data_IF_009951903298
#
_entry.id   IF_009951903298
#
_cell.length_a   1.000
_cell.length_b   1.000
_cell.length_c   1.000
_cell.angle_alpha   90.00
_cell.angle_beta   90.00
_cell.angle_gamma   90.00
#
_symmetry.space_group_name_H-M   'P 1'
#
loop_
_entity.id
_entity.type
_entity.pdbx_description
1 polymer ?
#
# COMPACT_ATOMS: atom_id res chain seq x y z
N UNK A 1 2.73 3.26 23.95
CA UNK A 1 3.67 4.38 23.99
C UNK A 1 2.93 5.45 24.94
N UNK A 2 4.42 6.15 25.86
CA UNK A 2 3.91 6.84 26.64
C UNK A 2 3.25 7.92 26.16
N UNK A 3 2.08 8.75 27.00
CA UNK A 3 1.26 10.14 26.58
C UNK A 3 2.63 11.34 26.05
N UNK A 4 3.62 11.69 26.82
CA UNK A 4 4.70 12.61 26.71
C UNK A 4 5.19 12.38 25.28
N UNK A 5 5.01 10.85 25.07
CA UNK A 5 5.91 10.74 23.39
C UNK A 5 4.86 11.04 22.42
N UNK A 6 3.89 10.72 22.57
CA UNK A 6 2.36 10.95 21.71
C UNK A 6 2.58 12.49 21.53
N UNK A 7 2.21 12.75 22.49
CA UNK A 7 1.84 15.10 22.78
C UNK A 7 3.08 15.42 21.99
N UNK A 8 4.28 14.81 21.82
CA UNK A 8 5.51 15.49 21.14
C UNK A 8 5.40 15.07 19.40
N UNK A 9 4.96 14.00 19.36
CA UNK A 9 4.16 13.42 17.55
C UNK A 9 3.23 14.23 17.04
N UNK A 10 2.30 14.32 17.62
CA UNK A 10 0.86 15.65 18.09
C UNK A 10 1.90 17.01 17.22
N UNK A 11 2.73 17.49 18.56
CA UNK A 11 3.23 18.72 18.00
C UNK A 11 4.18 18.72 17.05
N UNK A 12 4.87 17.73 16.19
CA UNK A 12 5.46 17.53 15.30
C UNK A 12 6.95 18.16 15.38
N UNK A 13 7.55 17.94 17.00
CA UNK A 13 8.87 18.18 17.61
C UNK A 13 9.67 17.47 17.01
N UNK A 14 10.41 17.98 15.83
CA UNK A 14 11.21 17.22 15.07
C UNK A 14 12.71 16.92 15.37
N UNK A 15 13.11 17.56 16.68
CA UNK A 15 13.91 17.20 17.27
C UNK A 15 14.23 15.29 18.00
N UNK A 16 12.74 15.31 18.73
CA UNK A 16 12.15 14.27 19.10
C UNK A 16 11.92 13.13 18.51
N UNK A 17 11.23 13.36 16.98
CA UNK A 17 10.42 12.44 16.37
C UNK A 17 11.63 11.07 16.21
N UNK A 18 12.81 11.40 15.58
CA UNK A 18 13.92 10.32 15.19
C UNK A 18 13.67 9.09 16.58
N UNK A 19 13.92 9.63 17.99
CA UNK A 19 14.24 8.85 18.59
C UNK A 19 13.18 8.10 19.23
N UNK A 20 12.19 8.95 19.21
CA UNK A 20 10.14 8.31 19.91
C UNK A 20 9.80 6.99 18.93
N UNK A 21 10.10 7.15 17.84
CA UNK A 21 9.59 6.31 16.84
C UNK A 21 11.02 5.29 16.39
N UNK A 22 12.18 5.61 16.45
CA UNK A 22 13.10 4.46 16.90
C UNK A 22 12.99 3.43 17.90
N UNK A 23 12.70 3.99 19.20
CA UNK A 23 12.28 3.23 20.42
C UNK A 23 11.21 2.42 19.97
N UNK A 24 9.73 2.99 19.35
CA UNK A 24 8.78 2.43 19.19
C UNK A 24 8.93 1.20 18.22
N UNK A 25 9.54 1.49 17.00
CA UNK A 25 9.69 -0.06 15.88
C UNK A 25 10.30 -0.58 15.98
N UNK A 26 11.91 -0.60 16.89
CA UNK A 26 11.95 -1.46 17.56
C UNK A 26 11.73 -2.64 18.33
N UNK A 27 10.74 -1.88 19.87
CA UNK A 27 10.12 -2.77 20.65
C UNK A 27 9.05 -2.98 19.95
N UNK A 28 8.60 -2.96 18.92
CA UNK A 28 7.00 -3.24 18.34
C UNK A 28 7.14 -3.93 16.54
N UNK A 29 8.26 -4.29 16.49
CA UNK A 29 8.54 -5.01 15.32
C UNK A 29 8.32 -6.66 15.22
N UNK A 30 7.97 -6.77 15.88
CA UNK A 30 7.27 -8.64 15.68
C UNK A 30 5.87 -8.24 16.87
N UNK A 31 5.02 -7.25 16.98
CA UNK A 31 4.01 -7.41 17.41
C UNK A 31 2.63 -7.99 16.75
N UNK A 32 1.88 -8.79 17.23
CA UNK A 32 0.55 -9.25 16.58
C UNK A 32 -0.24 -9.12 17.45
N UNK A 33 -0.27 -8.97 18.35
CA UNK A 33 -1.58 -8.47 19.77
C UNK A 33 -1.16 -7.46 20.08
N UNK A 34 -2.48 -6.74 19.69
CA UNK A 34 -2.55 -4.94 19.82
C UNK A 34 -3.46 -4.73 21.37
N UNK A 35 -3.87 -5.42 21.78
CA UNK A 35 -4.48 -5.51 23.14
C UNK A 35 -4.56 -3.89 24.28
N UNK A 36 -3.26 -3.97 24.13
CA UNK A 36 -2.94 -2.64 25.08
C UNK A 36 -3.06 -1.26 24.32
N UNK A 37 -2.93 -1.66 23.13
CA UNK A 37 -3.39 -0.21 22.29
C UNK A 37 -4.80 0.19 21.87
N UNK A 38 -5.51 -0.78 22.37
CA UNK A 38 -6.87 -0.64 21.99
C UNK A 38 -7.71 -0.03 23.20
N UNK A 39 -6.68 0.39 24.34
CA UNK A 39 -7.35 1.51 25.52
C UNK A 39 -6.77 2.44 25.31
N UNK A 40 -7.72 3.29 25.63
CA UNK A 40 -7.68 4.77 25.58
C UNK A 40 -7.16 5.15 24.17
N UNK A 41 -7.81 5.14 23.05
CA UNK A 41 -7.84 5.25 21.91
C UNK A 41 -6.27 5.32 21.33
N UNK A 42 -5.15 4.67 21.97
CA UNK A 42 -4.08 4.98 21.44
C UNK A 42 -3.48 4.05 19.96
N UNK A 43 -4.43 3.38 19.69
CA UNK A 43 -3.65 3.51 18.39
C UNK A 43 -4.20 4.34 17.16
N UNK A 44 -5.46 4.75 17.31
CA UNK A 44 -5.43 5.80 16.24
C UNK A 44 -5.10 7.37 17.05
N UNK A 45 -4.86 7.33 17.88
CA UNK A 45 -3.92 8.61 18.13
C UNK A 45 -3.02 8.76 17.53
N UNK A 46 -2.12 7.70 18.14
CA UNK A 46 -0.61 7.55 17.32
C UNK A 46 -0.54 7.15 15.46
N UNK A 47 -1.56 7.07 14.85
CA UNK A 47 -2.36 6.61 13.93
C UNK A 47 -2.34 8.27 13.12
N UNK A 48 -3.17 9.25 13.61
CA UNK A 48 -3.19 10.35 13.10
C UNK A 48 -2.42 11.20 13.58
N UNK A 49 -1.09 10.93 14.76
CA UNK A 49 -0.12 11.78 14.90
C UNK A 49 0.87 11.45 13.83
N UNK A 50 1.18 10.10 13.37
CA UNK A 50 1.90 9.92 12.47
C UNK A 50 1.87 10.16 10.78
N UNK A 51 0.67 10.43 10.50
CA UNK A 51 -0.12 10.96 9.33
C UNK A 51 -0.07 11.99 9.26
N UNK A 52 -0.05 12.85 10.42
CA UNK A 52 0.10 14.55 10.32
C UNK A 52 1.84 14.82 10.13
N UNK A 53 2.51 13.70 10.73
CA UNK A 53 3.99 14.21 10.26
C UNK A 53 4.09 14.25 8.59
N UNK A 54 4.00 12.53 7.90
CA UNK A 54 3.57 12.53 6.57
C UNK A 54 2.64 13.32 5.73
N UNK A 55 2.14 13.98 6.32
CA UNK A 55 1.54 15.33 5.25
C UNK A 55 2.60 16.66 5.34
N UNK A 56 3.41 16.50 6.15
CA UNK A 56 4.44 17.47 6.57
C UNK A 56 5.11 17.54 5.63
N UNK A 57 6.02 17.88 4.47
CA UNK A 57 6.95 17.94 3.45
C UNK A 57 8.52 18.28 4.46
N UNK A 58 8.32 19.69 5.09
CA UNK A 58 9.54 19.60 6.12
C UNK A 58 10.10 18.53 6.69
N UNK A 59 9.42 17.80 7.02
CA UNK A 59 9.58 16.39 7.79
C UNK A 59 9.71 15.00 6.94
N UNK A 60 9.75 15.49 5.41
CA UNK A 60 9.82 14.42 4.77
C UNK A 60 10.99 13.28 4.67
N UNK A 61 12.12 14.06 5.57
CA UNK A 61 13.55 13.18 6.43
C UNK A 61 12.89 11.86 7.18
N UNK A 62 12.13 12.10 7.75
CA UNK A 62 11.61 11.71 8.76
C UNK A 62 10.42 10.17 8.25
N UNK A 63 10.11 10.74 7.23
CA UNK A 63 8.90 9.88 6.12
C UNK A 63 9.02 8.31 6.17
N UNK A 64 10.33 7.66 6.04
CA UNK A 64 10.49 6.32 6.15
C UNK A 64 10.17 5.88 7.41
N UNK A 65 10.97 6.34 8.83
CA UNK A 65 10.50 6.09 9.94
C UNK A 65 8.91 6.05 10.28
N UNK A 66 8.26 7.15 9.91
CA UNK A 66 6.77 7.04 10.08
C UNK A 66 6.49 6.21 9.28
N UNK A 67 6.50 5.56 8.04
CA UNK A 67 5.74 4.20 7.63
C UNK A 67 6.44 3.15 8.20
N UNK A 68 7.42 3.16 8.88
CA UNK A 68 7.75 1.66 9.39
C UNK A 68 6.99 1.62 10.75
N UNK A 69 6.56 2.77 11.59
CA UNK A 69 5.07 2.62 12.15
C UNK A 69 4.36 2.25 11.67
N UNK A 70 3.47 2.91 10.37
CA UNK A 70 2.50 2.61 9.84
C UNK A 70 2.40 1.24 9.78
N UNK A 71 3.57 0.25 9.09
CA UNK A 71 3.62 -0.57 8.73
C UNK A 71 2.90 -1.87 10.06
N UNK A 72 3.77 -0.96 10.91
CA UNK A 72 3.26 -2.07 12.37
C UNK A 72 1.59 -1.72 12.84
N UNK A 73 1.53 -0.81 13.13
CA UNK A 73 0.01 -0.53 12.88
C UNK A 73 -1.10 -1.09 12.35
N UNK A 74 -0.80 -1.08 10.86
CA UNK A 74 -1.55 -1.65 9.61
C UNK A 74 -1.74 -3.34 10.30
N UNK A 75 -0.95 -3.71 10.90
CA UNK A 75 -0.91 -5.29 11.40
C UNK A 75 -2.56 -5.54 12.46
N UNK A 76 -2.74 -4.79 12.58
CA UNK A 76 -3.82 -4.94 13.47
C UNK A 76 -5.24 -4.90 12.85
N UNK A 77 -5.79 -5.42 12.49
CA UNK A 77 -7.21 -6.03 12.05
C UNK A 77 -8.08 -5.06 12.66
N UNK A 78 -8.27 -5.42 13.95
CA UNK A 78 -9.14 -4.98 14.82
C UNK A 78 -9.40 -3.37 14.59
N UNK A 79 -8.15 -2.81 15.02
CA UNK A 79 -8.17 -1.14 14.61
C UNK A 79 -8.75 -0.96 13.39
N UNK A 80 -8.24 -1.33 12.41
CA UNK A 80 -8.68 -1.29 10.96
C UNK A 80 -10.10 -1.37 10.44
N UNK A 81 -10.83 -2.26 11.07
CA UNK A 81 -12.41 -2.12 10.90
C UNK A 81 -13.01 -1.18 11.55
N UNK A 82 -12.62 -0.88 12.85
CA UNK A 82 -13.33 0.23 14.07
C UNK A 82 -13.44 1.40 13.75
N UNK A 83 -11.87 2.15 12.87
CA UNK A 83 -11.47 3.56 12.24
C UNK A 83 -11.69 3.74 10.71
N UNK A 84 -12.30 4.89 10.62
CA UNK A 84 -12.43 5.16 9.14
C UNK A 84 -10.81 5.90 9.05
N UNK A 85 -10.34 5.30 7.93
CA UNK A 85 -9.53 5.40 7.27
C UNK A 85 -9.07 5.70 6.11
N UNK A 86 -9.98 6.19 5.01
CA UNK A 86 -10.19 6.35 3.90
C UNK A 86 -8.95 8.01 3.72
N UNK A 87 -8.67 8.72 3.95
CA UNK A 87 -7.88 9.43 4.24
C UNK A 87 -6.15 9.05 3.70
N UNK A 88 -6.16 8.63 5.05
CA UNK A 88 -4.61 7.76 5.48
C UNK A 88 -4.43 6.53 4.29
N UNK A 89 -5.64 6.37 3.89
CA UNK A 89 -4.91 5.04 2.56
C UNK A 89 -4.95 6.01 1.46
N UNK A 90 -5.40 7.07 0.74
CA UNK A 90 -5.33 7.86 -0.31
C UNK A 90 -3.79 8.52 0.01
N UNK A 91 -3.65 8.97 1.43
CA UNK A 91 -2.23 9.57 1.43
C UNK A 91 -0.83 8.66 1.14
N UNK A 92 -0.95 7.74 1.69
CA UNK A 92 -0.39 6.07 1.29
C UNK A 92 -0.28 5.54 -0.15
N UNK A 93 -1.11 6.15 -1.01
CA UNK A 93 -1.44 5.73 -2.64
C UNK A 93 -0.38 6.85 -3.21
N UNK A 94 -0.97 8.34 -2.49
CA UNK A 94 0.23 9.15 -3.22
C UNK A 94 1.49 8.96 -2.58
N UNK A 95 1.44 8.88 -1.32
CA UNK A 95 3.49 7.90 -1.37
C UNK A 95 4.01 7.25 -2.00
N UNK A 96 3.09 6.38 -2.20
CA UNK A 96 3.54 4.85 -3.35
C UNK A 96 3.43 5.10 -4.35
N UNK A 97 3.32 6.17 -5.37
CA UNK A 97 3.39 7.07 -6.38
C UNK A 97 2.02 6.40 -7.20
N UNK A 98 1.14 5.71 -6.68
CA UNK A 98 -0.14 4.96 -7.45
C UNK A 98 -1.44 5.23 -7.40
N UNK A 99 -0.97 6.72 -6.61
CA UNK A 99 -2.77 7.40 -6.62
C UNK A 99 -2.98 7.23 -7.90
N UNK A 100 -4.23 7.36 -8.57
CA UNK A 100 -4.72 7.73 -10.07
C UNK A 100 -4.79 9.32 -9.88
N UNK A 101 -4.05 9.81 -10.19
CA UNK A 101 -3.77 11.05 -10.76
C UNK A 101 -4.24 11.16 -12.04
N UNK A 102 -5.27 11.85 -11.76
CA UNK A 102 -6.24 12.06 -12.48
C UNK A 102 -6.41 11.69 -14.14
N UNK A 103 -6.74 10.25 -14.22
CA UNK A 103 -7.05 9.86 -15.44
C UNK A 103 -8.70 10.76 -15.83
N UNK A 104 -8.25 12.41 -15.37
CA UNK A 104 -9.15 12.75 -16.86
C UNK A 104 -8.95 12.32 -18.09
N UNK A 105 -10.20 11.72 -18.60
CA UNK A 105 -10.28 10.96 -19.82
C UNK A 105 -10.06 12.38 -20.69
N UNK A 106 -9.01 12.46 -21.87
CA UNK A 106 -9.15 13.10 -22.43
C UNK A 106 -10.30 13.40 -23.15
N UNK A 107 -11.34 14.26 -23.41
CA UNK A 107 -11.95 14.72 -24.02
C UNK A 107 -11.62 15.48 -25.52
N UNK A 108 -10.44 15.81 -25.65
CA UNK A 108 -10.43 15.95 -26.43
C UNK A 108 -8.74 15.92 -27.10
N UNK A 109 -8.28 15.73 -28.48
CA UNK A 109 -7.05 15.28 -29.15
C UNK A 109 -6.01 16.47 -28.20
N UNK A 110 -6.26 17.64 -27.88
CA UNK A 110 -5.49 18.58 -27.51
C UNK A 110 -5.21 18.33 -26.07
N UNK A 111 -6.11 17.76 -25.09
CA UNK A 111 -6.02 17.14 -23.86
C UNK A 111 -5.03 16.18 -23.56
N UNK A 112 -5.06 15.16 -24.69
CA UNK A 112 -4.09 13.63 -24.77
C UNK A 112 -2.77 14.48 -25.14
N UNK A 113 -2.54 15.37 -25.90
CA UNK A 113 -1.22 16.02 -25.69
C UNK A 113 -0.71 16.55 -24.04
N UNK A 114 -1.16 17.34 -24.23
CA UNK A 114 -0.92 17.94 -22.47
C UNK A 114 -0.76 16.99 -21.42
N UNK A 115 -1.53 16.07 -21.46
CA UNK A 115 -1.30 14.97 -20.31
C UNK A 115 -0.33 13.75 -20.99
N UNK A 116 -0.03 14.19 -22.03
CA UNK A 116 1.56 13.29 -22.50
C UNK A 116 2.62 13.87 -22.04
N UNK A 117 2.66 15.45 -22.40
CA UNK A 117 3.77 16.05 -21.90
C UNK A 117 3.75 16.63 -20.59
N UNK A 118 2.54 16.38 -19.91
CA UNK A 118 2.72 16.58 -18.00
C UNK A 118 3.22 15.37 -17.26
N UNK A 119 2.61 14.29 -18.34
CA UNK A 119 3.54 12.88 -18.15
C UNK A 119 4.63 12.35 -17.82
N UNK A 120 5.28 13.11 -18.78
CA UNK A 120 6.38 13.18 -19.35
C UNK A 120 7.49 13.85 -18.41
N UNK A 121 6.94 14.84 -17.89
CA UNK A 121 7.78 15.51 -16.26
C UNK A 121 7.60 14.76 -15.78
N UNK A 122 7.16 13.98 -14.79
CA UNK A 122 6.90 13.22 -13.57
C UNK A 122 7.95 11.93 -13.84
N UNK A 123 8.22 11.84 -15.05
CA UNK A 123 9.33 10.48 -15.14
C UNK A 123 10.68 11.01 -14.89
N UNK A 124 10.89 11.35 -13.69
CA UNK A 124 11.72 11.96 -12.87
C UNK A 124 12.30 10.47 -12.19
N UNK A 125 13.40 9.79 -12.67
CA UNK A 125 13.89 8.58 -11.74
C UNK A 125 14.04 9.13 -10.13
N UNK A 126 13.09 8.21 -9.58
CA UNK A 126 13.19 8.53 -7.89
C UNK A 126 14.51 8.33 -7.33
N UNK A 127 14.74 9.66 -6.69
CA UNK A 127 16.08 9.56 -5.54
C UNK A 127 15.95 8.50 -4.61
N UNK A 128 17.39 7.84 -3.96
CA UNK A 128 17.36 6.38 -2.99
C UNK A 128 15.75 6.82 -1.76
N UNK A 129 16.70 7.94 -1.57
CA UNK A 129 15.23 8.40 -0.58
C UNK A 129 13.45 8.27 -0.75
N UNK A 130 13.56 8.96 -1.97
CA UNK A 130 12.38 8.47 -2.11
C UNK A 130 11.66 7.13 -2.64
N UNK A 131 12.92 6.29 -3.17
CA UNK A 131 12.68 4.87 -3.34
C UNK A 131 12.27 3.85 -2.31
N UNK A 132 12.95 4.49 -1.01
CA UNK A 132 12.68 3.63 0.04
C UNK A 132 11.38 4.15 0.78
N UNK A 133 10.69 5.70 0.45
CA UNK A 133 9.51 5.91 1.21
C UNK A 133 8.50 5.42 0.11
N UNK A 134 8.64 5.10 -1.59
CA UNK A 134 7.65 4.34 -1.83
C UNK A 134 7.38 2.71 -1.56
N UNK A 135 8.44 2.06 -1.68
CA UNK A 135 9.04 0.52 -0.96
C UNK A 135 8.03 0.56 0.60
N UNK A 136 8.36 1.45 1.56
CA UNK A 136 7.60 1.70 2.72
C UNK A 136 5.87 1.47 2.57
N UNK A 137 5.72 2.62 2.05
CA UNK A 137 4.07 2.47 1.36
C UNK A 137 3.68 1.35 0.90
N UNK A 138 4.54 0.97 -0.20
CA UNK A 138 3.42 0.01 -0.80
C UNK A 138 3.56 -1.56 0.28
N UNK A 139 4.78 -1.65 1.54
CA UNK A 139 4.49 -2.59 2.31
C UNK A 139 2.84 -2.29 3.23
N UNK A 140 2.74 -0.99 3.64
CA UNK A 140 1.92 -0.32 4.56
C UNK A 140 0.64 -1.04 3.36
N UNK A 141 0.60 -0.46 2.30
CA UNK A 141 -0.78 -0.98 1.55
C UNK A 141 -0.96 -2.11 1.32
N UNK A 142 0.39 -3.12 1.26
CA UNK A 142 0.25 -4.68 1.03
C UNK A 142 -0.51 -4.95 2.41
N UNK A 143 -0.21 -4.45 3.41
CA UNK A 143 -0.89 -5.00 5.12
C UNK A 143 -2.54 -4.65 4.78
N UNK A 144 -3.00 -3.22 4.52
CA UNK A 144 -3.94 -2.89 4.92
C UNK A 144 -4.94 -3.34 3.59
N UNK A 145 -4.48 -3.76 2.27
CA UNK A 145 -5.19 -4.43 1.42
C UNK A 145 -5.29 -6.08 1.85
N UNK A 146 -4.79 -6.90 2.45
CA UNK A 146 -4.88 -8.29 2.92
C UNK A 146 -5.86 -8.21 4.46
N UNK A 147 -5.49 -7.15 5.63
CA UNK A 147 -6.17 -7.30 6.56
C UNK A 147 -7.65 -6.27 6.59
N UNK A 148 -8.09 -5.90 5.98
CA UNK A 148 -9.07 -5.05 4.93
C UNK A 148 -10.06 -5.47 4.30
N UNK A 149 -10.84 -5.72 3.98
CA UNK A 149 -11.40 -5.66 2.96
C UNK A 149 -12.06 -4.55 2.55
N UNK A 150 -12.27 -3.76 3.30
CA UNK A 150 -12.66 -2.24 2.39
C UNK A 150 -11.72 -1.42 2.41
N UNK A 151 -10.40 -1.57 2.96
CA UNK A 151 -9.24 -0.57 2.15
C UNK A 151 -8.63 -1.68 0.69
N UNK A 152 -8.95 -2.69 0.92
CA UNK A 152 -9.29 -3.58 -0.79
C UNK A 152 -10.36 -2.76 -1.87
N UNK A 153 -11.28 -2.84 -1.50
CA UNK A 153 -12.60 -2.07 -2.23
C UNK A 153 -12.12 -0.78 -2.33
N UNK A 154 -11.51 0.30 -1.25
CA UNK A 154 -10.64 2.09 -1.85
C UNK A 154 -10.00 1.65 -3.03
N UNK A 155 -9.01 0.69 -2.75
CA UNK A 155 -7.55 0.70 -3.79
C UNK A 155 -8.02 0.38 -4.87
N UNK A 156 -9.26 -0.48 -4.95
CA UNK A 156 -9.64 -1.04 -6.86
C UNK A 156 -10.55 0.75 -7.03
N UNK A 157 -11.28 1.58 -6.60
CA UNK A 157 -12.01 2.07 -6.18
C UNK A 157 -11.16 3.49 -6.64
N UNK A 158 -9.61 3.42 -6.26
CA UNK A 158 -8.77 4.80 -6.68
C UNK A 158 -8.25 4.01 -7.70
N UNK A 159 -8.25 3.17 -8.42
CA UNK A 159 -7.64 2.90 -10.21
C UNK A 159 -6.00 3.03 -9.36
N UNK A 160 -5.84 2.18 -8.26
CA UNK A 160 -3.90 2.36 -8.06
C UNK A 160 -3.76 1.21 -9.10
N UNK A 161 -4.63 0.57 -9.35
CA UNK A 161 -4.05 -0.96 -10.36
C UNK A 161 -3.68 -0.95 -11.59
N UNK A 162 -4.17 0.45 -12.25
CA UNK A 162 -3.50 0.83 -13.74
C UNK A 162 -2.49 1.96 -13.18
N UNK A 163 -2.09 2.28 -12.36
CA UNK A 163 -0.77 3.13 -11.96
C UNK A 163 0.39 2.12 -11.81
N UNK A 164 -0.24 0.71 -10.94
CA UNK A 164 0.87 -0.49 -11.12
C UNK A 164 1.18 -0.76 -12.28
N UNK A 165 0.29 -1.32 -13.36
CA UNK A 165 0.03 -2.02 -14.06
C UNK A 165 1.33 -1.32 -15.33
N UNK A 166 0.74 -0.36 -15.41
CA UNK A 166 1.72 1.03 -16.01
C UNK A 166 3.34 1.07 -15.39
N UNK A 167 3.25 0.55 -14.24
CA UNK A 167 5.05 0.77 -13.82
C UNK A 167 5.49 -0.37 -13.71
N UNK A 168 4.95 -1.25 -13.60
CA UNK A 168 5.01 -2.78 -14.24
C UNK A 168 5.61 -3.25 -15.46
N UNK A 169 4.99 -2.89 -16.37
CA UNK A 169 5.30 -2.75 -17.86
C UNK A 169 6.19 -1.97 -18.44
N UNK A 170 6.51 -1.24 -17.66
CA UNK A 170 7.62 0.09 -17.66
C UNK A 170 9.36 -0.67 -17.45
N UNK A 171 8.77 -1.79 -16.36
CA UNK A 171 10.22 -2.02 -15.40
C UNK A 171 10.91 -3.12 -16.93
N UNK A 172 11.65 -2.50 -17.58
CA UNK A 172 12.73 -3.61 -17.79
C UNK A 172 13.77 -4.03 -17.06
N UNK A 173 14.39 -5.36 -16.85
CA UNK A 173 15.29 -6.00 -16.15
C UNK A 173 14.86 -5.91 -14.80
N UNK A 174 14.93 -7.00 -14.17
CA UNK A 174 15.07 -7.64 -12.62
C UNK A 174 13.85 -6.79 -11.57
N UNK A 175 13.19 -7.43 -10.63
CA UNK A 175 12.39 -7.26 -10.08
C UNK A 175 13.18 -6.62 -9.03
N UNK A 176 13.09 -5.25 -8.92
CA UNK A 176 13.49 -4.19 -7.85
C UNK A 176 12.64 -4.86 -6.06
N UNK A 177 13.10 -4.22 -5.19
CA UNK A 177 12.12 -4.37 -3.91
C UNK A 177 10.51 -3.52 -4.38
N UNK A 178 10.39 -2.48 -5.42
CA UNK A 178 9.10 -1.83 -5.36
C UNK A 178 8.59 -2.66 -6.12
N UNK A 179 9.14 -3.41 -7.51
CA UNK A 179 8.37 -4.37 -8.57
C UNK A 179 7.70 -5.60 -7.31
N UNK A 180 8.23 -6.16 -7.08
CA UNK A 180 8.21 -7.46 -5.94
C UNK A 180 6.71 -6.68 -5.04
N UNK A 181 6.54 -5.49 -3.96
CA UNK A 181 5.22 -5.08 -3.45
C UNK A 181 4.60 -4.75 -4.13
N UNK A 182 4.90 -4.08 -5.98
CA UNK A 182 3.68 -3.84 -6.84
C UNK A 182 3.15 -5.27 -7.24
N UNK A 183 3.56 -6.24 -7.47
CA UNK A 183 2.95 -7.41 -7.58
C UNK A 183 1.97 -8.17 -6.93
N UNK A 184 2.95 -8.22 -5.45
CA UNK A 184 2.22 -8.42 -4.21
C UNK A 184 0.84 -7.71 -4.08
N UNK A 185 0.83 -6.27 -4.21
CA UNK A 185 -0.15 -5.87 -3.72
C UNK A 185 -1.24 -5.63 -4.95
N UNK A 186 -0.75 -6.45 -6.43
CA UNK A 186 -1.97 -6.50 -7.45
C UNK A 186 -2.25 -7.92 -6.84
N UNK A 187 -1.42 -9.46 -6.36
CA UNK A 187 -1.96 -10.47 -6.19
C UNK A 187 -3.29 -10.08 -4.91
N UNK A 188 -2.98 -9.26 -3.60
CA UNK A 188 -3.85 -9.12 -2.72
C UNK A 188 -4.92 -8.35 -3.07
N UNK A 189 -5.01 -7.10 -4.11
CA UNK A 189 -6.13 -6.87 -4.80
C UNK A 189 -7.29 -7.44 -5.30
N UNK A 190 -6.54 -8.55 -5.83
CA UNK A 190 -7.53 -9.63 -6.98
C UNK A 190 -7.55 -11.20 -6.15
N UNK A 191 -7.14 -11.40 -5.17
CA UNK A 191 -7.55 -12.38 -4.78
C UNK A 191 -8.27 -12.76 -3.95
N UNK A 192 -9.56 -11.85 -3.92
CA UNK A 192 -10.47 -11.78 -3.46
C UNK A 192 -11.97 -12.66 -3.87
N UNK A 193 -11.56 -14.33 -3.72
CA UNK A 193 -12.16 -15.30 -3.48
C UNK A 193 -11.80 -16.56 -2.42
N UNK A 194 -10.57 -16.40 -2.06
CA UNK A 194 -10.17 -17.64 -1.33
C UNK A 194 -10.38 -17.96 0.35
N UNK A 195 -10.85 -16.69 1.17
CA UNK A 195 -10.93 -16.54 2.71
C UNK A 195 -12.08 -16.39 3.35
N UNK A 196 -13.08 -17.25 3.72
CA UNK A 196 -13.80 -16.81 5.45
C UNK A 196 -15.05 -16.80 4.65
N UNK A 197 -15.81 -17.94 4.17
CA UNK A 197 -16.73 -18.80 4.22
C UNK A 197 -17.43 -20.20 4.50
N UNK A 198 -17.61 -20.82 5.89
CA UNK A 198 -17.35 -22.12 6.46
C UNK A 198 -18.30 -23.03 4.70
N UNK A 199 -17.75 -24.41 4.74
CA UNK A 199 -18.53 -25.31 3.86
C UNK A 199 -20.13 -25.26 3.97
N UNK A 200 -20.50 -24.90 3.30
CA UNK A 200 -21.98 -25.53 2.84
C UNK A 200 -22.08 -26.18 1.71
N UNK A 201 -22.73 -27.43 2.65
CA UNK A 201 -22.95 -28.14 0.92
C UNK A 201 -23.76 -28.46 0.09
N UNK A 202 -23.89 -27.36 -0.98
CA UNK A 202 -24.47 -27.56 -1.98
C UNK A 202 -24.15 -26.81 -3.41
N UNK A 203 -23.35 -27.65 -3.94
CA UNK A 203 -22.76 -27.78 -5.67
C UNK A 203 -24.12 -26.56 -6.56
N UNK A 204 -23.82 -25.42 -6.90
CA UNK A 204 -23.83 -24.83 -7.97
C UNK A 204 -22.97 -23.48 -8.36
N UNK A 205 -21.59 -23.42 -8.28
CA UNK A 205 -20.69 -22.38 -8.65
C UNK A 205 -20.10 -22.80 -9.40
N UNK A 206 -19.96 -23.49 -10.63
CA UNK A 206 -19.03 -24.02 -11.14
C UNK A 206 -18.80 -22.95 -12.62
N UNK A 207 -19.54 -22.19 -12.92
CA UNK A 207 -19.42 -20.87 -13.47
C UNK A 207 -18.95 -19.71 -13.66
N UNK A 208 -18.07 -19.61 -12.79
CA UNK A 208 -17.24 -18.51 -12.53
C UNK A 208 -15.51 -18.33 -12.53
N UNK A 209 -15.06 -19.73 -12.71
CA UNK A 209 -13.86 -20.36 -13.04
C UNK A 209 -13.26 -19.90 -14.54
N UNK A 210 -14.07 -19.52 -15.68
CA UNK A 210 -13.83 -19.84 -16.77
C UNK A 210 -13.41 -18.08 -17.20
N UNK A 211 -14.02 -16.88 -16.26
CA UNK A 211 -13.69 -15.58 -16.38
C UNK A 211 -12.51 -15.07 -15.45
N UNK A 212 -10.89 -15.53 -14.95
CA UNK A 212 -9.92 -15.41 -14.51
C UNK A 212 -8.89 -15.21 -15.72
N UNK A 213 -9.24 -15.86 -16.43
CA UNK A 213 -7.96 -15.40 -17.50
C UNK A 213 -7.88 -13.87 -18.55
N UNK A 214 -9.21 -13.23 -18.46
CA UNK A 214 -9.20 -11.91 -18.89
C UNK A 214 -8.10 -10.50 -18.55
N UNK A 215 -7.77 -10.66 -16.94
CA UNK A 215 -6.33 -9.85 -16.94
C UNK A 215 -5.38 -10.45 -17.50
N UNK A 216 -4.70 -11.63 -17.67
CA UNK A 216 -3.90 -11.95 -17.86
C UNK A 216 -3.78 -11.87 -19.78
N UNK A 217 -4.49 -11.46 -20.16
CA UNK A 217 -4.85 -10.84 -21.92
C UNK A 217 -4.21 -9.97 -22.23
N UNK A 218 -4.16 -8.65 -20.86
CA UNK A 218 -3.64 -7.64 -20.80
C UNK A 218 -1.95 -7.10 -20.82
N UNK A 219 -1.35 -8.37 -21.02
CA UNK A 219 -0.23 -8.45 -20.25
C UNK A 219 0.84 -8.13 -21.87
N UNK A 220 1.64 -7.70 -21.58
CA UNK A 220 2.29 -7.71 -23.13
C UNK A 220 3.58 -8.68 -22.95
N UNK A 221 2.78 -10.15 -23.74
CA UNK A 221 3.23 -11.22 -23.58
C UNK A 221 2.37 -12.61 -22.51
N UNK A 222 1.88 -13.56 -22.76
CA UNK A 222 1.52 -14.40 -21.88
C UNK A 222 2.57 -15.74 -21.15
N UNK A 223 4.07 -15.13 -22.07
CA UNK A 223 5.19 -15.80 -21.85
C UNK A 223 5.87 -15.38 -20.57
N UNK A 224 6.26 -14.31 -20.37
CA UNK A 224 6.49 -13.29 -19.45
C UNK A 224 5.56 -12.83 -18.22
N UNK A 225 4.10 -13.70 -18.04
CA UNK A 225 3.36 -13.32 -17.78
C UNK A 225 3.16 -14.67 -16.75
N UNK A 226 3.74 -15.61 -17.10
CA UNK A 226 3.58 -16.87 -16.33
C UNK A 226 5.41 -17.23 -15.70
N UNK A 227 6.05 -16.27 -15.95
CA UNK A 227 7.13 -16.52 -15.38
C UNK A 227 7.37 -15.73 -14.03
N UNK A 228 6.74 -14.49 -14.36
CA UNK A 228 6.29 -13.76 -12.85
C UNK A 228 5.43 -14.30 -12.26
N UNK A 229 4.10 -14.97 -12.36
CA UNK A 229 3.27 -15.38 -11.31
C UNK A 229 4.43 -16.53 -10.42
N UNK A 230 4.94 -16.82 -11.27
CA UNK A 230 5.82 -18.39 -10.66
C UNK A 230 6.68 -17.81 -9.88
N UNK A 231 7.83 -17.12 -9.94
CA UNK A 231 8.08 -15.98 -8.85
C UNK A 231 7.23 -15.21 -8.22
N UNK A 232 5.95 -15.06 -8.43
CA UNK A 232 5.43 -13.98 -7.20
C UNK A 232 4.89 -15.49 -6.37
N UNK A 233 4.46 -16.29 -7.14
CA UNK A 233 4.03 -17.95 -6.31
C UNK A 233 4.94 -18.49 -5.10
N UNK A 234 6.47 -18.59 -5.79
CA UNK A 234 7.41 -19.32 -5.01
C UNK A 234 8.10 -18.05 -3.99
N UNK A 235 7.84 -16.70 -4.17
CA UNK A 235 8.10 -15.62 -3.00
C UNK A 235 7.10 -15.43 -2.50
N UNK A 236 5.64 -15.63 -2.75
CA UNK A 236 4.42 -15.13 -1.33
C UNK A 236 5.05 -16.42 -0.55
N UNK A 237 5.60 -17.64 -0.89
CA UNK A 237 5.59 -19.19 -0.31
C UNK A 237 6.35 -19.06 1.07
N UNK A 238 7.47 -17.93 0.65
CA UNK A 238 8.48 -18.21 1.85
C UNK A 238 8.81 -16.90 2.87
N UNK A 239 7.72 -16.71 3.16
CA UNK A 239 7.41 -15.50 4.13
C UNK A 239 6.66 -16.18 5.82
N UNK A 240 6.72 -17.27 5.62
CA UNK A 240 5.67 -17.98 6.35
C UNK A 240 6.50 -18.73 7.79
#
# INVERSE_FOLDING_TARGET
>A
MDAEHLKRLEGREAEYIPDILNEFNKKHADLLVFDSFHSDNQWHELWLAIFGILDDAQLGHLHTQCLNTVRILTRDEFSLQTNYIEHEVSQLLRLARVEASSLKLPATPDELKQQEEGQLQLQEQPSLAQSDIIAEALKCLCNLVYQSADCRRQCLRQHCLDAILKRVASSMRHPCALEYYDMKLLFFAHSSGASGSQPSPNRSQRSHLHDQSGWMTSWPSPAAAREQLIIICELAQSDV
#
